data_IF_397196871506
#
_entry.id   IF_397196871506
#
_cell.length_a   1.000
_cell.length_b   1.000
_cell.length_c   1.000
_cell.angle_alpha   90.00
_cell.angle_beta   90.00
_cell.angle_gamma   90.00
#
_symmetry.space_group_name_H-M   'P 1'
#
loop_
_entity.id
_entity.type
_entity.pdbx_description
1 polymer ?
#
# COMPACT_ATOMS: atom_id res chain seq x y z
N UNK A 1 9.02 17.56 -8.16
CA UNK A 1 8.14 17.97 -9.22
C UNK A 1 8.83 17.18 -10.90
N UNK A 2 10.32 16.93 -10.94
CA UNK A 2 10.54 15.95 -12.21
C UNK A 2 11.63 14.84 -11.66
N UNK A 3 10.70 14.08 -10.40
CA UNK A 3 11.48 12.86 -10.34
C UNK A 3 10.47 11.71 -11.44
N UNK A 4 11.23 10.57 -11.12
CA UNK A 4 10.80 9.26 -12.13
C UNK A 4 9.24 9.06 -12.33
N UNK A 5 8.81 8.76 -10.80
CA UNK A 5 7.56 8.48 -10.71
C UNK A 5 6.70 9.36 -11.39
N UNK A 6 7.00 11.19 -11.27
CA UNK A 6 5.93 11.86 -12.16
C UNK A 6 6.06 12.66 -13.67
N UNK A 7 7.54 12.09 -13.91
CA UNK A 7 7.34 11.41 -15.09
C UNK A 7 6.72 10.41 -15.86
N UNK A 8 6.60 9.40 -15.29
CA UNK A 8 5.93 8.25 -15.24
C UNK A 8 4.40 8.43 -15.44
N UNK A 9 3.75 9.27 -14.72
CA UNK A 9 2.33 9.63 -14.00
C UNK A 9 2.27 9.85 -15.64
N UNK A 10 3.14 11.16 -15.73
CA UNK A 10 2.44 12.31 -16.99
C UNK A 10 2.87 11.78 -18.44
N UNK A 11 3.59 10.50 -18.77
CA UNK A 11 3.79 9.49 -19.60
C UNK A 11 2.62 8.54 -19.73
N UNK A 12 2.27 8.04 -18.67
CA UNK A 12 0.91 7.76 -18.56
C UNK A 12 -0.39 7.77 -18.93
N UNK A 13 -0.56 8.89 -17.99
CA UNK A 13 -1.76 9.71 -18.39
C UNK A 13 -2.05 10.11 -20.06
N UNK A 14 -0.86 10.79 -20.40
CA UNK A 14 -0.55 10.64 -21.98
C UNK A 14 -0.80 9.77 -22.73
N UNK A 15 -0.06 8.62 -22.64
CA UNK A 15 -0.26 6.97 -23.28
C UNK A 15 -1.64 6.78 -22.97
N UNK A 16 -2.30 6.52 -22.03
CA UNK A 16 -3.32 6.02 -21.31
C UNK A 16 -4.48 6.46 -20.79
N UNK A 17 -5.11 7.54 -21.22
CA UNK A 17 -6.29 8.69 -20.41
C UNK A 17 -7.06 8.15 -19.36
N UNK A 18 -7.73 7.02 -19.64
CA UNK A 18 -8.35 6.16 -18.99
C UNK A 18 -8.04 5.26 -17.87
N UNK A 19 -6.61 5.27 -17.87
CA UNK A 19 -5.80 4.66 -16.56
C UNK A 19 -5.83 4.73 -15.82
N UNK A 20 -6.10 4.18 -14.40
CA UNK A 20 -5.99 5.27 -13.53
C UNK A 20 -4.97 4.61 -12.16
N UNK A 21 -4.16 6.03 -11.80
CA UNK A 21 -3.14 5.73 -11.43
C UNK A 21 -3.05 5.81 -10.03
N UNK A 22 -2.67 5.14 -9.26
CA UNK A 22 -2.40 5.21 -7.51
C UNK A 22 -0.67 5.16 -7.28
N UNK A 23 -0.32 5.44 -6.77
CA UNK A 23 0.85 6.47 -6.22
C UNK A 23 1.44 6.37 -4.64
N UNK A 24 1.95 5.15 -4.88
CA UNK A 24 2.35 5.16 -3.08
C UNK A 24 3.25 6.60 -2.80
N UNK A 25 3.03 7.09 -1.41
CA UNK A 25 3.65 8.16 -0.88
C UNK A 25 4.53 7.46 0.39
N UNK A 26 5.85 7.54 -0.11
CA UNK A 26 6.66 6.86 1.26
C UNK A 26 7.94 7.92 0.87
N UNK A 27 9.16 7.58 2.21
CA UNK A 27 10.21 8.34 1.80
C UNK A 27 11.35 7.11 1.42
N UNK A 28 11.21 5.84 1.79
CA UNK A 28 11.65 4.73 2.19
C UNK A 28 13.01 4.32 0.87
N UNK A 29 12.10 4.47 -0.94
CA UNK A 29 12.73 4.81 -1.89
C UNK A 29 13.89 5.71 -2.86
N UNK A 30 13.56 7.07 -1.42
CA UNK A 30 14.19 8.39 -1.67
C UNK A 30 15.37 8.31 -0.55
N UNK A 31 15.38 7.56 0.40
CA UNK A 31 16.64 7.87 1.34
C UNK A 31 17.67 7.01 1.41
N UNK A 32 18.85 7.23 1.91
CA UNK A 32 19.90 6.62 1.94
C UNK A 32 20.23 5.43 2.82
N UNK A 33 19.29 5.93 3.85
CA UNK A 33 18.94 4.38 4.71
C UNK A 33 18.03 3.82 4.59
N UNK A 34 16.87 3.76 3.89
CA UNK A 34 15.84 3.03 3.61
C UNK A 34 14.43 3.29 4.52
N UNK A 35 14.28 3.97 5.68
CA UNK A 35 13.03 4.16 6.52
C UNK A 35 12.29 5.08 5.96
N UNK A 36 11.40 4.47 6.17
CA UNK A 36 9.88 5.72 5.51
C UNK A 36 9.73 6.99 6.34
N UNK A 37 10.05 7.42 6.52
CA UNK A 37 10.88 8.83 7.52
C UNK A 37 11.96 9.44 7.86
N UNK A 38 12.19 10.88 8.33
CA UNK A 38 13.22 11.47 8.06
C UNK A 38 13.74 11.28 9.79
N UNK A 39 15.04 10.93 10.00
CA UNK A 39 16.12 10.73 10.82
C UNK A 39 16.27 12.01 11.24
N UNK A 40 16.32 11.91 12.81
CA UNK A 40 16.79 12.54 14.30
C UNK A 40 16.95 11.87 15.02
N UNK A 41 18.03 11.94 15.26
CA UNK A 41 18.96 11.42 16.73
C UNK A 41 18.79 10.42 16.57
N UNK A 42 19.01 9.43 15.66
CA UNK A 42 18.95 7.68 15.25
C UNK A 42 18.05 7.01 14.80
N UNK A 43 16.33 7.73 15.10
CA UNK A 43 15.22 7.25 15.30
C UNK A 43 14.63 8.27 13.65
N UNK A 44 12.92 7.56 13.25
CA UNK A 44 12.46 8.23 12.51
C UNK A 44 11.45 9.27 13.26
N UNK A 45 11.52 10.94 12.71
CA UNK A 45 10.78 11.52 13.75
C UNK A 45 10.02 11.89 12.64
N UNK A 46 8.73 11.11 13.80
CA UNK A 46 7.16 11.25 12.59
C UNK A 46 6.74 12.65 11.90
N UNK A 47 7.23 14.31 13.26
CA UNK A 47 5.97 14.81 13.00
C UNK A 47 7.29 15.83 11.30
N UNK A 48 7.99 15.59 11.57
CA UNK A 48 9.42 16.54 10.57
C UNK A 48 9.23 15.58 9.16
N UNK A 49 8.26 14.21 9.22
CA UNK A 49 8.24 13.27 8.04
C UNK A 49 6.78 14.13 7.57
N UNK A 50 5.98 14.13 8.18
CA UNK A 50 4.36 14.80 7.67
C UNK A 50 4.53 15.51 6.62
N UNK A 51 4.96 16.81 6.95
CA UNK A 51 5.70 17.56 5.45
C UNK A 51 6.19 17.09 3.83
N UNK A 52 7.24 16.40 4.84
CA UNK A 52 8.20 15.72 3.41
C UNK A 52 6.78 15.28 2.39
N UNK A 53 6.07 13.90 3.57
CA UNK A 53 5.30 13.06 2.59
C UNK A 53 4.00 13.85 2.12
N UNK A 54 3.52 15.14 2.73
CA UNK A 54 2.45 15.65 2.20
C UNK A 54 2.89 16.97 0.99
N UNK A 55 4.00 16.90 1.15
CA UNK A 55 4.41 17.70 -0.45
C UNK A 55 4.50 16.46 -1.69
N UNK A 56 5.07 15.48 -1.50
CA UNK A 56 5.16 14.03 -2.01
C UNK A 56 4.24 13.90 -2.98
N UNK A 57 3.31 13.37 -2.02
CA UNK A 57 1.32 13.28 -2.29
C UNK A 57 1.04 14.73 -3.27
N UNK A 58 1.20 15.84 -2.69
CA UNK A 58 0.81 17.01 -3.88
C UNK A 58 1.81 17.11 -5.23
N UNK A 59 3.06 16.64 -5.21
CA UNK A 59 3.45 16.53 -6.71
C UNK A 59 3.23 15.33 -6.84
N UNK A 60 2.83 14.09 -7.11
CA UNK A 60 1.78 13.70 -7.33
C UNK A 60 0.64 13.70 -7.89
N UNK A 61 0.03 14.44 -7.07
CA UNK A 61 -1.08 14.73 -7.85
C UNK A 61 -1.29 15.88 -8.53
N UNK A 62 -0.04 16.77 -9.06
CA UNK A 62 0.05 17.95 -9.83
C UNK A 62 0.67 17.10 -10.97
N UNK A 63 1.15 15.65 -11.02
CA UNK A 63 1.52 15.14 -12.08
C UNK A 63 0.72 14.38 -12.75
N UNK A 64 -0.63 13.68 -11.96
CA UNK A 64 -1.60 13.58 -12.79
C UNK A 64 -2.09 12.33 -11.81
N UNK A 65 -1.45 11.90 -10.60
CA UNK A 65 -2.11 10.90 -10.07
C UNK A 65 -3.75 10.83 -9.91
N UNK A 66 -4.61 9.53 -9.91
CA UNK A 66 -6.10 9.77 -9.93
C UNK A 66 -5.91 9.38 -7.91
N UNK A 67 -5.38 8.46 -7.55
CA UNK A 67 -5.52 8.63 -6.12
C UNK A 67 -4.13 8.37 -5.22
N UNK A 68 -3.67 8.86 -4.13
CA UNK A 68 -2.34 8.73 -3.43
C UNK A 68 -3.05 7.51 -2.19
N UNK A 69 -1.57 7.23 -1.87
CA UNK A 69 -1.35 5.93 -1.48
C UNK A 69 -0.38 6.07 -0.14
N UNK A 70 -0.52 6.78 1.08
CA UNK A 70 0.58 6.40 2.15
C UNK A 70 0.72 5.53 2.72
N UNK A 71 2.14 5.03 2.53
CA UNK A 71 2.75 3.14 2.74
C UNK A 71 3.52 3.29 4.30
N UNK A 72 3.82 4.60 4.47
CA UNK A 72 4.92 4.93 5.63
C UNK A 72 4.70 5.00 7.07
N UNK A 73 3.22 4.56 7.75
CA UNK A 73 3.11 4.18 8.70
C UNK A 73 3.10 5.74 9.86
N UNK A 74 3.66 6.74 9.64
CA UNK A 74 3.92 8.09 10.30
C UNK A 74 2.12 7.93 11.31
N UNK A 75 2.22 8.79 12.61
CA UNK A 75 0.81 8.86 13.06
C UNK A 75 0.67 10.57 12.49
N UNK A 76 -0.87 10.81 11.74
CA UNK A 76 -1.01 12.05 11.69
C UNK A 76 -0.99 12.44 9.54
N UNK A 77 -0.26 11.54 8.99
CA UNK A 77 0.13 11.58 7.75
C UNK A 77 -1.07 11.83 6.83
N UNK A 78 -2.19 11.37 7.55
CA UNK A 78 -3.85 11.11 6.33
C UNK A 78 -4.21 12.30 6.61
N UNK A 79 -3.86 13.38 7.41
CA UNK A 79 -4.74 14.74 7.72
C UNK A 79 -3.71 15.69 6.93
N UNK A 80 -2.29 15.20 7.47
CA UNK A 80 -1.28 16.42 6.88
C UNK A 80 -1.29 16.08 5.49
N UNK A 81 -1.74 14.85 4.91
CA UNK A 81 -1.73 14.63 3.28
C UNK A 81 -3.05 15.62 3.18
N UNK A 82 -4.15 15.05 3.11
CA UNK A 82 -5.86 15.49 3.03
C UNK A 82 -5.61 17.32 3.08
N UNK A 83 -5.01 17.61 4.02
CA UNK A 83 -4.61 19.18 4.23
C UNK A 83 -4.34 20.19 2.91
N UNK A 84 -2.86 19.49 2.59
CA UNK A 84 -2.20 20.00 1.52
C UNK A 84 -2.76 19.70 0.18
N UNK A 85 -3.38 18.80 -0.06
CA UNK A 85 -4.09 18.72 -1.12
C UNK A 85 -5.40 19.44 -1.31
N UNK A 86 -6.17 19.49 -0.41
CA UNK A 86 -7.18 20.45 -0.34
C UNK A 86 -6.90 21.51 -0.62
N UNK A 87 -5.35 22.34 0.63
CA UNK A 87 -5.15 23.67 0.20
C UNK A 87 -4.77 24.29 -1.65
N UNK A 88 -4.37 23.58 -1.83
CA UNK A 88 -3.63 23.24 -3.46
C UNK A 88 -5.07 22.52 -4.51
N UNK A 89 -6.16 22.52 -4.10
CA UNK A 89 -7.30 22.52 -5.30
C UNK A 89 -7.90 20.93 -5.40
N UNK A 90 -6.51 19.72 -4.46
CA UNK A 90 -6.92 18.42 -5.39
C UNK A 90 -8.33 18.01 -3.97
N UNK A 91 -9.22 18.68 -3.57
CA UNK A 91 -9.99 18.27 -2.76
C UNK A 91 -10.69 16.75 -2.80
N UNK A 92 -11.17 16.62 -4.49
CA UNK A 92 -11.55 15.35 -4.90
C UNK A 92 -10.74 14.33 -4.70
N UNK A 93 -9.50 14.04 -4.88
CA UNK A 93 -8.53 13.38 -4.93
C UNK A 93 -8.32 11.87 -3.92
N UNK A 94 -8.51 11.26 -3.74
CA UNK A 94 -8.79 10.47 -2.82
C UNK A 94 -7.44 9.62 -2.05
N UNK A 95 -7.40 9.48 -1.07
CA UNK A 95 -6.54 8.68 -0.20
C UNK A 95 -6.76 7.75 -0.12
N UNK A 96 -5.81 6.43 -0.60
CA UNK A 96 -5.62 4.79 0.02
C UNK A 96 -4.77 4.98 1.20
N UNK A 97 -5.34 5.01 2.65
CA UNK A 97 -4.11 4.60 3.56
C UNK A 97 -3.93 3.54 3.87
N UNK A 98 -2.52 2.76 3.85
CA UNK A 98 -2.00 1.74 4.40
C UNK A 98 -2.25 1.54 5.88
N UNK A 99 -3.63 1.75 6.21
CA UNK A 99 -3.93 2.04 7.65
C UNK A 99 -3.47 0.76 8.73
N UNK A 100 -3.49 0.26 8.39
CA UNK A 100 -3.33 -1.46 9.00
C UNK A 100 -2.14 -2.35 8.39
N UNK A 101 -0.55 -1.77 8.46
CA UNK A 101 0.59 -2.02 7.97
C UNK A 101 1.49 -2.36 8.25
N UNK A 102 1.41 -4.20 9.01
CA UNK A 102 2.93 -4.59 9.76
C UNK A 102 3.70 -4.76 9.72
N UNK A 103 4.87 -5.13 10.51
CA UNK A 103 6.23 -5.17 10.46
C UNK A 103 6.01 -7.08 9.96
N UNK A 104 5.75 -7.24 8.67
CA UNK A 104 6.26 -8.90 8.64
C UNK A 104 7.10 -8.81 7.97
N UNK A 105 7.38 -10.74 7.97
CA UNK A 105 8.83 -10.81 6.97
C UNK A 105 8.64 -11.46 5.78
N UNK A 106 7.11 -11.19 5.52
CA UNK A 106 6.52 -11.12 3.61
C UNK A 106 7.04 -10.51 3.41
N UNK A 107 7.77 -9.22 3.34
CA UNK A 107 8.31 -7.88 2.25
C UNK A 107 9.65 -8.60 1.95
N UNK A 108 10.32 -9.75 2.28
CA UNK A 108 12.06 -9.71 1.65
C UNK A 108 12.02 -9.10 -0.04
N UNK A 109 11.17 -10.26 -0.80
CA UNK A 109 11.37 -9.93 -2.27
C UNK A 109 10.96 -8.29 -2.58
N UNK A 110 10.19 -7.90 -1.87
CA UNK A 110 9.65 -6.30 -2.50
C UNK A 110 11.18 -5.24 -1.58
N UNK A 111 12.03 -5.82 -0.47
CA UNK A 111 12.54 -5.06 -0.39
C UNK A 111 14.16 -5.40 -1.62
N UNK A 112 14.50 -6.21 -1.74
CA UNK A 112 15.28 -6.40 -3.05
C UNK A 112 14.84 -5.62 -4.20
N UNK A 113 13.37 -5.59 -4.65
CA UNK A 113 13.24 -5.06 -5.92
C UNK A 113 13.27 -3.48 -5.77
N UNK A 114 12.86 -3.14 -4.34
CA UNK A 114 12.44 -1.80 -4.28
C UNK A 114 13.86 -0.97 -4.33
N UNK A 115 14.97 -2.18 -3.31
CA UNK A 115 16.55 -1.48 -2.73
C UNK A 115 16.52 -0.82 -1.68
N UNK A 116 15.20 -1.07 -1.02
CA UNK A 116 14.68 -0.44 0.32
C UNK A 116 14.74 -0.81 1.85
N UNK A 117 16.01 -1.79 1.62
CA UNK A 117 15.90 -2.70 2.89
C UNK A 117 16.78 -1.27 3.91
N UNK A 118 16.00 -1.66 5.52
CA UNK A 118 16.93 -0.04 6.43
C UNK A 118 18.61 -0.93 6.65
N UNK A 119 19.12 0.12 6.22
CA UNK A 119 20.41 0.05 6.53
C UNK A 119 20.88 -0.20 8.16
N UNK A 120 19.87 0.12 9.05
CA UNK A 120 20.13 -0.25 10.22
C UNK A 120 18.63 -0.39 11.34
N UNK A 121 18.84 -0.68 12.30
CA UNK A 121 17.52 -1.59 12.97
C UNK A 121 16.43 -1.98 12.16
N UNK A 122 15.08 -1.54 12.58
CA UNK A 122 14.46 -2.39 11.84
C UNK A 122 13.25 -1.48 11.86
N UNK A 123 11.84 -1.97 11.45
CA UNK A 123 10.69 -0.80 11.27
C UNK A 123 9.69 -1.25 12.14
N UNK A 124 9.93 -1.51 13.10
CA UNK A 124 9.22 -2.10 14.05
C UNK A 124 8.27 -0.66 14.63
N UNK A 125 9.40 0.12 15.20
CA UNK A 125 9.01 1.70 15.77
C UNK A 125 7.71 2.06 15.00
N UNK A 126 7.31 2.06 13.66
CA UNK A 126 6.36 2.67 13.27
C UNK A 126 4.88 1.36 12.38
N UNK A 127 5.89 0.53 12.21
CA UNK A 127 5.14 -1.13 11.44
C UNK A 127 4.19 -1.75 12.60
N UNK A 128 3.16 -2.10 12.42
CA UNK A 128 2.26 -3.03 13.87
C UNK A 128 3.02 -4.28 13.87
N UNK A 129 2.83 -4.59 15.20
CA UNK A 129 3.03 -5.73 15.88
C UNK A 129 2.12 -6.65 14.99
N UNK A 130 2.88 -7.63 14.51
CA UNK A 130 1.81 -8.79 13.80
C UNK A 130 0.61 -9.24 14.98
N UNK A 131 0.83 -9.16 16.37
CA UNK A 131 -0.12 -10.35 17.24
C UNK A 131 -1.47 -9.32 17.43
N UNK A 132 -1.32 -7.86 16.80
CA UNK A 132 -2.15 -6.54 17.38
C UNK A 132 -3.24 -6.37 16.46
N UNK A 133 -4.37 -6.95 16.35
CA UNK A 133 -5.54 -6.61 16.03
C UNK A 133 -6.21 -5.56 16.42
N UNK A 134 -6.26 -5.78 17.64
CA UNK A 134 -7.24 -4.01 18.10
C UNK A 134 -6.64 -3.21 17.55
N UNK A 135 -5.26 -2.85 17.79
CA UNK A 135 -4.28 -1.85 17.14
C UNK A 135 -4.81 -1.48 15.58
N UNK A 136 -4.97 -2.43 14.74
CA UNK A 136 -5.44 -2.89 13.50
C UNK A 136 -6.60 -1.64 13.40
N UNK A 137 -7.97 -2.06 14.34
CA UNK A 137 -9.11 -1.10 14.24
C UNK A 137 -8.73 0.37 14.47
N UNK A 138 -7.83 0.70 15.52
CA UNK A 138 -7.79 1.86 16.38
C UNK A 138 -7.26 2.62 14.84
N UNK A 139 -5.94 2.03 14.23
CA UNK A 139 -5.17 3.03 13.26
C UNK A 139 -6.05 3.00 12.01
N UNK A 140 -6.89 2.25 12.03
CA UNK A 140 -8.05 2.21 11.14
C UNK A 140 -9.19 3.47 11.18
N UNK A 141 -10.04 3.58 12.21
CA UNK A 141 -10.84 4.35 13.04
C UNK A 141 -10.15 6.22 12.40
N UNK A 142 -8.48 6.17 13.46
CA UNK A 142 -7.96 7.54 13.21
C UNK A 142 -8.05 7.83 11.73
N UNK A 143 -7.18 6.82 10.42
CA UNK A 143 -7.17 7.32 9.09
C UNK A 143 -8.50 7.91 8.76
N UNK A 144 -9.64 6.86 9.14
CA UNK A 144 -11.06 7.22 8.31
C UNK A 144 -11.74 8.83 9.06
N UNK A 145 -11.24 8.76 10.41
CA UNK A 145 -11.60 10.27 10.98
C UNK A 145 -10.65 11.26 10.32
N UNK A 146 -9.11 11.02 9.71
CA UNK A 146 -8.43 12.06 9.32
C UNK A 146 -8.55 12.14 7.76
N UNK A 147 -9.51 11.68 7.04
CA UNK A 147 -10.31 11.40 5.59
C UNK A 147 -9.48 10.87 4.63
N UNK A 148 -9.12 9.34 4.97
CA UNK A 148 -8.68 8.76 3.91
C UNK A 148 -10.19 8.30 3.50
N UNK A 149 -10.09 7.70 2.27
CA UNK A 149 -11.67 7.45 1.49
C UNK A 149 -11.48 5.97 1.46
N UNK A 150 -10.62 5.16 1.30
CA UNK A 150 -10.25 3.75 0.92
C UNK A 150 -8.69 3.56 2.64
N UNK A 151 -9.15 2.00 3.03
CA UNK A 151 -8.38 1.81 3.98
C UNK A 151 -7.76 0.10 3.47
N UNK A 152 -6.40 0.25 3.52
CA UNK A 152 -5.55 -0.94 3.40
C UNK A 152 -5.24 -1.78 4.77
N UNK A 153 -4.98 -3.18 4.60
CA UNK A 153 -4.68 -4.04 5.47
C UNK A 153 -2.95 -5.30 4.62
N UNK A 154 -2.38 -4.52 4.92
CA UNK A 154 -0.66 -5.48 4.30
C UNK A 154 -0.06 -6.02 5.40
N UNK A 155 0.72 -7.22 5.60
CA UNK A 155 -0.14 -8.13 4.14
C UNK A 155 -1.08 -8.57 4.12
N UNK A 156 -1.83 -9.35 3.27
CA UNK A 156 -3.21 -10.02 3.32
C UNK A 156 -3.28 -11.25 3.74
N UNK A 157 -2.47 -12.19 3.12
CA UNK A 157 -2.85 -13.84 3.21
C UNK A 157 -2.76 -13.83 4.23
N UNK A 158 -1.71 -13.26 5.35
CA UNK A 158 -1.67 -13.89 6.89
C UNK A 158 -2.79 -13.16 7.44
N UNK A 159 -3.24 -11.93 6.79
CA UNK A 159 -4.28 -11.16 7.94
C UNK A 159 -5.66 -10.84 7.39
N UNK A 160 -6.10 -12.00 6.83
CA UNK A 160 -7.79 -12.24 6.26
C UNK A 160 -8.55 -12.00 7.74
N UNK A 161 -8.51 -12.46 8.70
CA UNK A 161 -9.01 -12.31 9.86
C UNK A 161 -8.98 -10.24 10.44
N UNK A 162 -7.63 -9.80 9.98
CA UNK A 162 -7.79 -8.39 9.86
C UNK A 162 -8.57 -7.90 9.10
N UNK A 163 -8.37 -7.99 7.85
CA UNK A 163 -9.29 -7.83 6.62
C UNK A 163 -10.72 -7.81 7.01
N UNK A 164 -11.36 -8.66 7.85
CA UNK A 164 -12.67 -9.42 7.86
C UNK A 164 -13.40 -8.54 8.83
N UNK A 165 -12.23 -8.30 10.03
CA UNK A 165 -12.67 -7.12 11.31
C UNK A 165 -12.54 -5.70 10.41
N UNK A 166 -12.09 -5.20 9.95
CA UNK A 166 -11.96 -4.36 9.31
C UNK A 166 -13.17 -3.66 8.21
N UNK A 167 -13.54 -4.57 8.02
CA UNK A 167 -14.66 -5.03 6.93
C UNK A 167 -15.83 -4.83 7.59
N UNK A 168 -16.13 -5.46 8.70
CA UNK A 168 -17.33 -5.80 9.55
C UNK A 168 -17.19 -4.54 10.53
N UNK A 169 -16.21 -3.37 10.83
CA UNK A 169 -16.68 -2.27 11.57
C UNK A 169 -16.48 -0.98 11.16
N UNK A 170 -16.12 -1.17 9.25
CA UNK A 170 -16.30 0.34 8.67
C UNK A 170 -16.83 0.15 7.57
N UNK A 171 -17.47 1.59 7.26
CA UNK A 171 -18.19 1.45 6.08
C UNK A 171 -17.65 2.29 4.93
N UNK A 172 -16.31 1.81 4.43
CA UNK A 172 -15.46 2.48 3.78
C UNK A 172 -15.34 1.45 2.94
N UNK A 173 -14.53 1.70 1.37
CA UNK A 173 -13.52 0.66 0.52
C UNK A 173 -12.77 0.34 1.44
N UNK A 174 -12.51 -1.12 1.56
CA UNK A 174 -10.96 -2.53 1.98
C UNK A 174 -10.00 -2.55 1.04
N UNK A 175 -9.47 -2.06 0.57
CA UNK A 175 -7.78 -2.41 0.19
C UNK A 175 -6.89 -3.61 0.74
N UNK A 176 -6.60 -4.62 0.14
CA UNK A 176 -6.09 -5.54 0.62
C UNK A 176 -4.54 -5.88 0.13
N UNK A 177 -3.54 -5.83 0.39
CA UNK A 177 -2.16 -5.88 -0.29
C UNK A 177 -1.88 -7.65 -0.26
N UNK A 178 -2.13 -8.79 -1.33
CA UNK A 178 -0.96 -9.47 -1.67
C UNK A 178 0.30 -9.47 -1.86
N UNK A 179 1.15 -9.46 -1.37
CA UNK A 179 2.28 -8.60 -1.33
C UNK A 179 3.30 -9.81 -1.64
N UNK A 180 4.83 -9.37 -1.88
CA UNK A 180 5.97 -9.80 -2.35
C UNK A 180 6.02 -11.70 -2.10
N UNK A 181 6.18 -11.58 -1.15
CA UNK A 181 6.34 -12.97 0.15
C UNK A 181 5.73 -14.09 -0.24
N UNK A 182 3.87 -13.51 -0.53
CA UNK A 182 2.74 -14.51 -0.93
C UNK A 182 2.83 -14.89 -2.60
N UNK A 183 3.25 -13.63 -3.41
CA UNK A 183 3.07 -13.69 -4.71
C UNK A 183 4.64 -15.03 -4.86
N UNK A 184 5.48 -14.62 -4.61
CA UNK A 184 7.15 -15.82 -4.30
C UNK A 184 7.08 -17.14 -3.41
N UNK A 185 5.95 -17.25 -2.69
CA UNK A 185 5.61 -18.71 -2.34
C UNK A 185 5.05 -19.53 -2.82
N UNK A 186 3.66 -18.46 -3.99
CA UNK A 186 3.12 -19.43 -4.66
C UNK A 186 3.77 -19.72 -6.28
N UNK A 187 5.13 -18.95 -6.38
CA UNK A 187 5.32 -19.02 -7.75
C UNK A 187 6.96 -20.07 -7.53
N UNK A 188 7.44 -20.19 -6.43
CA UNK A 188 7.94 -21.25 -5.54
C UNK A 188 7.60 -22.71 -5.78
N UNK A 189 6.73 -22.93 -5.32
CA UNK A 189 5.74 -23.96 -4.85
C UNK A 189 5.24 -24.83 -6.43
N UNK A 190 4.65 -23.62 -7.60
CA UNK A 190 4.42 -24.45 -8.64
C UNK A 190 5.75 -24.59 -9.22
N UNK A 191 6.97 -23.79 -9.37
CA UNK A 191 8.48 -24.33 -9.64
C UNK A 191 8.91 -25.39 -9.37
N UNK A 192 8.40 -25.98 -8.07
CA UNK A 192 8.35 -27.15 -7.63
C UNK A 192 7.58 -28.19 -7.83
N UNK A 193 6.85 -28.16 -8.63
CA UNK A 193 5.47 -29.32 -8.74
C UNK A 193 4.67 -29.70 -7.17
N UNK A 194 4.54 -28.80 -6.42
CA UNK A 194 4.71 -28.77 -5.55
C UNK A 194 2.66 -28.80 -5.47
N UNK A 195 2.44 -27.79 -5.75
CA UNK A 195 0.84 -27.24 -6.18
C UNK A 195 1.13 -26.70 -7.83
N UNK A 196 -0.86 -26.57 -8.11
CA UNK A 196 -0.81 -25.84 -9.37
C UNK A 196 -0.94 -24.62 -8.87
N UNK A 197 0.04 -23.69 -9.58
CA UNK A 197 0.35 -22.51 -9.48
C UNK A 197 -1.21 -21.74 -9.99
N UNK A 198 -2.02 -22.09 -11.18
CA UNK A 198 -2.86 -20.93 -11.31
C UNK A 198 -4.09 -20.98 -10.52
N UNK A 199 -4.24 -22.46 -9.80
CA UNK A 199 -5.75 -22.48 -9.11
C UNK A 199 -5.00 -22.28 -7.72
N UNK A 200 -4.13 -22.11 -7.05
CA UNK A 200 -2.98 -21.62 -6.05
C UNK A 200 -3.53 -20.61 -5.83
N UNK A 201 -3.17 -19.70 -6.89
CA UNK A 201 -3.11 -17.62 -6.86
C UNK A 201 -4.58 -17.74 -7.22
N UNK A 202 -5.39 -18.00 -7.89
CA UNK A 202 -6.75 -17.58 -8.36
C UNK A 202 -7.56 -17.87 -6.46
N UNK A 203 -7.29 -19.42 -5.84
CA UNK A 203 -7.95 -19.71 -4.67
C UNK A 203 -7.25 -18.48 -3.55
N UNK A 204 -6.08 -17.69 -3.98
CA UNK A 204 -5.92 -16.76 -2.86
C UNK A 204 -6.87 -15.89 -2.82
N UNK A 205 -7.01 -15.00 -4.10
CA UNK A 205 -7.36 -13.74 -4.74
C UNK A 205 -8.98 -14.05 -4.02
N UNK A 206 -9.58 -15.44 -4.52
CA UNK A 206 -10.86 -15.53 -4.22
C UNK A 206 -11.05 -15.02 -2.64
N UNK A 207 -10.19 -15.67 -2.17
CA UNK A 207 -10.13 -15.78 0.16
C UNK A 207 -9.48 -14.37 0.27
N UNK A 208 -9.05 -13.69 -0.24
CA UNK A 208 -8.88 -11.95 -0.09
C UNK A 208 -10.24 -11.27 0.00
N UNK A 209 -10.72 -11.28 -1.47
CA UNK A 209 -12.32 -10.72 -1.88
C UNK A 209 -13.21 -11.25 -0.93
N UNK A 210 -13.13 -12.84 -0.01
CA UNK A 210 -14.24 -13.22 0.73
C UNK A 210 -13.82 -12.71 1.99
N UNK A 211 -12.81 -12.51 2.30
CA UNK A 211 -12.50 -11.69 3.87
C UNK A 211 -12.88 -10.44 3.68
N UNK A 212 -13.33 -9.37 2.53
CA UNK A 212 -13.90 -8.34 2.73
C UNK A 212 -13.30 -7.77 2.03
N UNK A 213 -12.11 -7.95 1.15
CA UNK A 213 -11.01 -6.84 0.20
C UNK A 213 -12.79 -6.06 -1.24
N UNK A 214 -12.38 -5.13 -0.94
CA UNK A 214 -12.83 -4.30 -2.06
C UNK A 214 -11.68 -4.19 -3.56
N UNK A 215 -10.80 -3.83 -2.79
CA UNK A 215 -9.73 -3.73 -4.05
C UNK A 215 -8.56 -4.69 -4.18
N UNK A 216 -7.85 -5.35 -4.64
CA UNK A 216 -6.34 -6.27 -4.79
C UNK A 216 -5.43 -6.12 -4.89
N UNK A 217 -4.75 -5.01 -4.20
CA UNK A 217 -2.92 -5.39 -5.01
C UNK A 217 -2.17 -6.46 -4.91
N UNK A 218 -1.79 -6.57 -6.41
CA UNK A 218 -1.53 -7.75 -6.55
C UNK A 218 -0.41 -8.14 -7.57
N UNK A 219 0.54 -8.85 -7.88
CA UNK A 219 1.63 -8.88 -8.86
C UNK A 219 0.55 -10.19 -9.85
N UNK A 220 -0.08 -10.81 -9.20
CA UNK A 220 -0.86 -11.75 -10.14
C UNK A 220 -2.01 -11.19 -10.61
N UNK A 221 -2.10 -9.78 -10.86
CA UNK A 221 -3.05 -9.18 -11.36
C UNK A 221 -3.26 -9.44 -12.88
N UNK A 222 -1.65 -9.42 -13.69
CA UNK A 222 -2.11 -9.46 -15.20
C UNK A 222 -2.39 -11.26 -15.62
N UNK A 223 -2.01 -12.19 -14.77
CA UNK A 223 -2.13 -13.65 -15.24
C UNK A 223 -3.83 -13.70 -14.39
N UNK A 224 -4.36 -13.51 -13.29
CA UNK A 224 -5.44 -13.67 -13.09
C UNK A 224 -6.58 -13.20 -13.92
N UNK A 225 -6.25 -11.65 -14.40
CA UNK A 225 -7.13 -10.59 -15.68
C UNK A 225 -6.79 -11.98 -17.02
N UNK A 226 -6.12 -12.86 -17.25
CA UNK A 226 -6.18 -13.18 -18.73
C UNK A 226 -6.98 -14.48 -17.91
N UNK A 227 -6.84 -15.18 -17.34
CA UNK A 227 -7.80 -16.13 -16.35
C UNK A 227 -9.43 -15.69 -16.53
N UNK A 228 -9.80 -14.84 -15.64
CA UNK A 228 -10.97 -14.34 -15.34
C UNK A 228 -11.32 -13.74 -17.15
N UNK A 229 -10.49 -13.39 -17.89
CA UNK A 229 -11.22 -13.06 -19.19
C UNK A 229 -11.58 -14.02 -19.90
N UNK A 230 -10.64 -14.98 -20.50
CA UNK A 230 -10.97 -15.97 -20.69
C UNK A 230 -12.63 -17.16 -20.49
N UNK A 231 -12.53 -17.25 -18.89
CA UNK A 231 -14.14 -17.63 -18.96
C UNK A 231 -15.21 -16.79 -19.12
N UNK A 232 -14.79 -15.61 -20.03
CA UNK A 232 -16.27 -14.64 -20.27
C UNK A 232 -16.30 -14.77 -21.78
N UNK A 233 -15.43 -15.70 -22.21
CA UNK A 233 -15.48 -15.70 -23.32
C UNK A 233 -15.82 -16.89 -24.46
#
# INVERSE_FOLDING_TARGET
EDGIVQQALRALKKALPGLYLITDVCLCEYTDHGHCGKIVDGDVDNDSTLEILAAQALSYARAGADMVAPSDMMDGRVAAIRSALDANGFSALPIMSYAAKYSSCFYGPFREAAESAPAFGDRRTYQMDPPNIREALREVALDIEEGADVVMVKPALSYMDVICRVRQSFRVPVAAYNVSGEFSMIKAAEKLGWIDGERAMLEVLISIKRAGADLIITYFAREAAKLLGEERA
#
